data_IF_617202944977
#
_entry.id   IF_617202944977
#
_cell.length_a   1.000
_cell.length_b   1.000
_cell.length_c   1.000
_cell.angle_alpha   90.00
_cell.angle_beta   90.00
_cell.angle_gamma   90.00
#
_symmetry.space_group_name_H-M   'P 1'
#
loop_
_entity.id
_entity.type
_entity.pdbx_description
1 polymer ?
#
# COMPACT_ATOMS: atom_id res chain seq x y z
N UNK A 1 5.51 50.36 -46.07
CA UNK A 1 5.20 49.18 -45.67
C UNK A 1 5.24 49.25 -44.34
N UNK A 2 3.84 49.04 -43.78
CA UNK A 2 3.56 49.22 -42.35
C UNK A 2 3.38 47.84 -41.28
N UNK A 3 4.20 47.50 -40.76
CA UNK A 3 4.45 46.41 -40.14
C UNK A 3 2.88 46.25 -38.89
N UNK A 4 1.91 45.24 -39.17
CA UNK A 4 0.82 45.02 -38.51
C UNK A 4 1.42 44.33 -37.41
N UNK A 5 0.75 44.85 -36.30
CA UNK A 5 1.39 44.30 -34.74
C UNK A 5 -0.08 43.66 -34.36
N UNK A 6 -0.29 42.18 -35.31
CA UNK A 6 -1.51 41.80 -34.61
C UNK A 6 -0.98 41.46 -32.92
N UNK A 7 -1.41 41.80 -31.94
CA UNK A 7 -1.93 42.17 -30.73
C UNK A 7 -2.53 40.69 -30.11
N UNK A 8 -1.93 39.46 -30.17
CA UNK A 8 -2.72 38.48 -29.46
C UNK A 8 -2.64 39.02 -28.20
N UNK A 9 -4.20 39.37 -27.45
CA UNK A 9 -4.51 39.43 -26.04
C UNK A 9 -5.13 37.45 -26.21
N UNK A 10 -4.42 37.06 -25.24
CA UNK A 10 -4.53 36.24 -24.99
C UNK A 10 -5.80 36.52 -23.82
N UNK A 11 -7.45 35.79 -23.66
CA UNK A 11 -8.10 36.42 -22.96
C UNK A 11 -8.07 35.24 -21.88
N UNK A 12 -6.93 35.78 -20.65
CA UNK A 12 -7.13 35.08 -19.68
C UNK A 12 -8.71 34.86 -19.03
N UNK A 13 -9.30 33.68 -19.31
CA UNK A 13 -10.85 34.00 -18.87
C UNK A 13 -10.24 33.35 -17.72
N UNK A 14 -11.47 33.84 -16.85
CA UNK A 14 -11.27 33.22 -15.21
C UNK A 14 -11.96 32.03 -15.47
N UNK A 15 -11.14 30.83 -15.15
CA UNK A 15 -10.98 29.56 -14.82
C UNK A 15 -12.72 29.66 -13.99
N UNK A 16 -13.62 28.67 -14.80
CA UNK A 16 -14.95 28.47 -14.80
C UNK A 16 -14.94 28.48 -12.97
N UNK A 17 -16.00 28.69 -12.26
CA UNK A 17 -15.93 28.20 -10.82
C UNK A 17 -16.36 26.86 -10.69
N UNK A 18 -15.17 26.14 -10.12
CA UNK A 18 -14.83 24.26 -9.73
C UNK A 18 -16.58 24.11 -9.46
N UNK A 19 -16.98 23.15 -9.75
CA UNK A 19 -18.22 22.57 -9.83
C UNK A 19 -17.87 21.84 -7.96
N UNK A 20 -18.75 22.64 -7.13
CA UNK A 20 -18.45 22.27 -5.66
C UNK A 20 -18.82 20.99 -5.76
N UNK A 21 -18.37 20.04 -5.47
CA UNK A 21 -18.19 18.55 -4.83
C UNK A 21 -19.36 18.70 -3.04
N UNK A 22 -20.29 19.55 -2.97
CA UNK A 22 -21.27 19.86 -2.00
C UNK A 22 -21.76 18.47 -1.30
N UNK A 23 -21.44 17.71 -1.58
CA UNK A 23 -22.23 16.29 -0.67
C UNK A 23 -21.61 16.66 0.55
N UNK A 24 -22.12 16.53 1.77
CA UNK A 24 -20.92 17.03 3.25
C UNK A 24 -20.63 15.51 3.51
N UNK A 25 -21.66 14.35 3.02
CA UNK A 25 -21.02 12.98 3.80
C UNK A 25 -20.78 11.74 2.80
N UNK A 26 -19.72 11.90 2.41
CA UNK A 26 -19.59 10.30 1.37
C UNK A 26 -19.66 9.79 2.35
N UNK A 27 -20.79 8.13 2.14
CA UNK A 27 -20.89 7.08 2.78
C UNK A 27 -19.95 6.44 2.13
N UNK A 28 -19.30 5.26 2.82
CA UNK A 28 -18.54 4.50 2.37
C UNK A 28 -16.52 4.99 2.12
N UNK A 29 -15.73 3.89 2.15
CA UNK A 29 -14.44 4.38 1.96
C UNK A 29 -14.16 4.96 0.07
N UNK A 30 -13.02 5.57 0.23
CA UNK A 30 -12.75 6.27 -0.97
C UNK A 30 -12.40 4.63 -2.23
N UNK A 31 -12.95 4.59 -3.13
CA UNK A 31 -12.25 3.56 -3.98
C UNK A 31 -10.67 3.67 -4.13
N UNK A 32 -10.45 2.50 -4.73
CA UNK A 32 -8.83 1.95 -4.96
C UNK A 32 -8.56 2.17 -6.29
N UNK A 33 -7.50 2.98 -6.55
CA UNK A 33 -7.04 3.66 -8.07
C UNK A 33 -6.14 2.65 -8.32
N UNK A 34 -6.39 1.74 -9.54
CA UNK A 34 -5.70 0.35 -10.68
C UNK A 34 -5.99 1.03 -11.83
N UNK A 35 -4.27 1.09 -12.49
CA UNK A 35 -4.11 1.18 -13.44
C UNK A 35 -3.54 -0.32 -14.17
N UNK A 36 -4.63 -1.30 -14.45
CA UNK A 36 -4.55 -2.67 -14.69
C UNK A 36 -4.16 -2.55 -16.35
N UNK A 37 -3.52 -3.44 -16.54
CA UNK A 37 -2.54 -3.92 -18.49
C UNK A 37 -3.17 -5.77 -18.35
N UNK A 38 -3.41 -5.72 -19.97
CA UNK A 38 -3.26 -7.03 -20.32
C UNK A 38 -2.06 -7.85 -20.26
N UNK A 39 -1.62 -8.81 -19.51
CA UNK A 39 -0.27 -9.59 -19.95
C UNK A 39 -0.04 -10.07 -21.47
N UNK A 40 1.04 -10.54 -21.79
CA UNK A 40 1.69 -11.01 -22.73
C UNK A 40 0.58 -12.17 -23.45
N UNK A 41 -0.55 -13.11 -22.51
CA UNK A 41 -1.30 -13.98 -23.17
C UNK A 41 -2.59 -13.14 -22.98
N UNK A 42 -2.91 -11.87 -22.94
CA UNK A 42 -3.96 -11.05 -23.31
C UNK A 42 -5.06 -11.06 -22.01
N UNK A 43 -4.48 -11.68 -21.04
CA UNK A 43 -5.69 -11.51 -19.89
C UNK A 43 -5.14 -10.23 -18.91
N UNK A 44 -6.21 -9.44 -18.16
CA UNK A 44 -5.94 -8.76 -17.66
C UNK A 44 -5.72 -9.59 -16.02
N UNK A 45 -4.92 -9.16 -15.30
CA UNK A 45 -4.62 -9.68 -13.93
C UNK A 45 -4.75 -8.73 -12.92
N UNK A 46 -5.00 -8.94 -11.24
CA UNK A 46 -5.04 -8.53 -10.26
C UNK A 46 -4.14 -8.98 -9.71
N UNK A 47 -2.59 -8.20 -9.26
CA UNK A 47 -1.66 -8.99 -8.89
C UNK A 47 -1.58 -8.24 -7.52
N UNK A 48 -1.26 -8.62 -6.61
CA UNK A 48 -1.02 -8.37 -5.12
C UNK A 48 -1.13 -8.99 -3.81
N UNK A 49 -0.68 -8.19 -2.16
CA UNK A 49 -0.46 -9.33 -1.62
C UNK A 49 -1.48 -9.12 -0.12
N UNK A 50 -2.26 -10.47 0.21
CA UNK A 50 -3.24 -9.80 1.75
C UNK A 50 -2.58 -9.94 3.02
N UNK A 51 -2.13 -9.06 3.94
CA UNK A 51 -1.59 -9.56 5.46
C UNK A 51 -2.84 -10.74 5.39
N UNK A 52 -2.09 -11.85 6.11
CA UNK A 52 -2.77 -12.55 6.86
C UNK A 52 -2.08 -13.56 8.11
N UNK A 53 -3.01 -12.97 8.97
CA UNK A 53 -2.60 -12.96 10.42
C UNK A 53 -2.77 -15.20 10.81
N UNK A 54 -1.55 -14.88 11.11
CA UNK A 54 -1.12 -16.92 11.22
C UNK A 54 -0.53 -17.43 13.00
N UNK A 55 -1.23 -17.98 13.82
CA UNK A 55 -1.17 -18.33 15.10
C UNK A 55 0.01 -19.01 14.33
N UNK A 56 1.52 -19.30 15.31
CA UNK A 56 2.29 -20.17 14.52
C UNK A 56 2.93 -20.47 16.11
N UNK A 57 3.27 -22.02 16.53
CA UNK A 57 3.35 -22.47 17.37
C UNK A 57 5.12 -22.75 17.38
N UNK A 58 5.56 -21.88 17.97
CA UNK A 58 7.02 -21.73 18.01
C UNK A 58 7.69 -22.86 19.18
N UNK A 59 8.73 -23.55 19.26
CA UNK A 59 9.29 -24.33 20.29
C UNK A 59 10.15 -23.28 20.67
N UNK A 60 10.50 -22.87 22.13
CA UNK A 60 11.58 -22.00 22.69
C UNK A 60 12.06 -23.02 24.17
N UNK A 61 13.52 -23.29 23.64
CA UNK A 61 14.27 -23.68 25.13
C UNK A 61 14.57 -22.83 25.85
N UNK A 62 14.03 -22.97 27.00
CA UNK A 62 14.28 -21.68 28.70
C UNK A 62 15.07 -22.53 29.23
N UNK A 63 15.87 -22.20 29.89
CA UNK A 63 16.39 -22.57 31.39
C UNK A 63 16.20 -21.82 32.76
N UNK A 64 15.17 -23.17 33.01
CA UNK A 64 14.34 -23.19 34.22
C UNK A 64 15.39 -23.46 35.64
N UNK A 65 15.48 -22.82 36.46
CA UNK A 65 16.42 -23.22 38.17
C UNK A 65 14.82 -23.77 38.39
N UNK A 66 15.21 -25.41 38.43
CA UNK A 66 14.59 -25.98 39.50
C UNK A 66 15.11 -26.21 40.95
N UNK A 67 15.18 -26.62 41.97
CA UNK A 67 15.50 -27.52 43.21
C UNK A 67 15.18 -28.81 43.35
N UNK A 68 16.22 -29.65 42.72
CA UNK A 68 15.95 -31.20 43.14
C UNK A 68 17.11 -31.24 44.42
N UNK A 69 16.28 -31.91 45.18
CA UNK A 69 16.62 -32.50 46.63
C UNK A 69 17.12 -31.38 47.77
N UNK A 70 16.81 -29.91 47.56
CA UNK A 70 17.20 -29.11 48.32
C UNK A 70 18.64 -28.17 47.35
N UNK A 71 18.89 -28.52 46.41
CA UNK A 71 19.98 -27.67 45.22
C UNK A 71 18.98 -27.16 44.40
N UNK A 72 19.73 -25.69 43.86
CA UNK A 72 19.00 -25.36 42.71
C UNK A 72 20.34 -26.53 41.50
N UNK A 73 19.19 -26.68 40.21
CA UNK A 73 19.97 -26.52 39.51
C UNK A 73 18.90 -26.41 38.28
N UNK A 74 19.74 -26.11 37.02
CA UNK A 74 19.40 -25.21 36.01
C UNK A 74 18.70 -26.58 34.60
N UNK A 75 17.66 -26.48 34.38
CA UNK A 75 17.17 -27.42 33.56
C UNK A 75 16.78 -27.02 32.50
N UNK A 76 16.96 -27.50 31.10
CA UNK A 76 16.61 -26.98 29.89
C UNK A 76 14.89 -27.40 29.82
N UNK A 77 14.03 -26.73 29.41
CA UNK A 77 12.65 -26.48 29.48
C UNK A 77 12.35 -25.90 28.38
N UNK A 78 11.87 -27.43 27.44
CA UNK A 78 10.99 -26.74 26.34
C UNK A 78 9.67 -26.05 26.24
N UNK A 79 9.81 -24.97 26.02
CA UNK A 79 8.26 -24.41 26.46
C UNK A 79 7.81 -23.87 24.72
N UNK A 80 6.54 -24.64 24.61
CA UNK A 80 5.50 -24.43 22.97
C UNK A 80 4.97 -23.02 23.38
N UNK A 81 5.14 -22.00 22.71
CA UNK A 81 5.03 -20.70 22.80
C UNK A 81 3.91 -20.13 21.60
N UNK A 82 2.68 -20.21 21.36
CA UNK A 82 1.73 -19.63 20.60
C UNK A 82 1.95 -18.12 20.40
N UNK A 83 2.35 -17.55 19.22
CA UNK A 83 2.72 -16.26 18.54
C UNK A 83 2.01 -15.58 17.13
N UNK A 84 1.48 -14.81 17.42
CA UNK A 84 0.54 -14.33 15.90
C UNK A 84 1.92 -14.29 15.34
N UNK A 85 1.97 -14.87 13.72
CA UNK A 85 2.57 -13.83 12.99
C UNK A 85 1.85 -13.07 12.13
N UNK A 86 2.02 -11.91 11.00
CA UNK A 86 1.32 -11.68 10.01
C UNK A 86 2.12 -12.18 8.82
N UNK A 87 1.57 -13.07 7.62
CA UNK A 87 2.19 -13.30 6.74
C UNK A 87 1.33 -12.88 5.60
N UNK A 88 2.20 -12.73 4.62
CA UNK A 88 1.69 -11.90 2.80
C UNK A 88 1.12 -13.26 2.31
N UNK A 89 0.03 -13.38 2.00
CA UNK A 89 -1.07 -14.09 1.37
C UNK A 89 -0.78 -13.39 -0.25
N UNK A 90 0.66 -14.20 -1.31
CA UNK A 90 0.20 -13.64 -2.99
C UNK A 90 -0.83 -13.83 -3.77
N UNK A 91 -1.79 -12.61 -4.10
CA UNK A 91 -2.96 -13.30 -5.44
C UNK A 91 -2.16 -12.79 -6.51
N UNK A 92 -2.52 -13.63 -7.70
CA UNK A 92 -2.31 -13.04 -9.10
C UNK A 92 -3.36 -13.67 -9.96
N UNK A 93 -4.67 -13.29 -9.94
CA UNK A 93 -5.95 -13.95 -10.28
C UNK A 93 -6.00 -12.98 -11.62
N UNK A 94 -6.80 -13.86 -12.37
CA UNK A 94 -7.61 -12.75 -13.85
C UNK A 94 -8.78 -11.97 -12.92
N UNK A 95 -8.82 -10.84 -13.73
CA UNK A 95 -10.30 -9.99 -13.56
C UNK A 95 -11.34 -10.59 -13.60
N UNK A 96 -11.82 -11.89 -14.27
CA UNK A 96 -12.79 -12.63 -13.89
C UNK A 96 -13.41 -13.80 -12.85
N UNK A 97 -11.83 -14.09 -11.96
CA UNK A 97 -12.20 -14.38 -11.03
C UNK A 97 -12.33 -13.77 -9.65
N UNK A 98 -12.39 -13.14 -9.51
CA UNK A 98 -12.94 -12.15 -8.44
C UNK A 98 -14.44 -11.84 -8.23
N UNK A 99 -15.05 -12.60 -9.07
CA UNK A 99 -16.34 -12.57 -9.09
C UNK A 99 -17.30 -10.96 -9.06
N UNK A 100 -16.20 -9.94 -9.89
CA UNK A 100 -16.40 -8.66 -9.61
C UNK A 100 -17.84 -8.38 -10.56
N UNK A 101 -18.91 -7.48 -9.82
CA UNK A 101 -19.53 -6.50 -10.79
C UNK A 101 -18.96 -5.51 -11.44
N UNK A 102 -18.66 -5.28 -12.41
CA UNK A 102 -18.17 -3.90 -13.37
C UNK A 102 -19.98 -2.75 -13.59
N UNK A 103 -19.46 -1.44 -13.31
CA UNK A 103 -20.04 -0.33 -14.02
C UNK A 103 -19.39 0.41 -14.56
N UNK A 104 -19.72 1.27 -15.15
CA UNK A 104 -19.27 2.59 -15.68
C UNK A 104 -19.45 3.86 -14.16
N UNK A 105 -19.01 4.75 -14.73
CA UNK A 105 -18.90 6.07 -13.71
C UNK A 105 -20.21 6.40 -13.24
N UNK A 106 -20.79 6.47 -14.30
CA UNK A 106 -22.37 6.57 -14.70
C UNK A 106 -22.84 5.70 -13.47
N UNK A 107 -22.30 4.45 -13.42
CA UNK A 107 -23.21 3.33 -12.48
C UNK A 107 -24.33 2.50 -13.68
N UNK A 108 -23.63 2.52 -14.92
CA UNK A 108 -24.23 1.64 -16.05
C UNK A 108 -23.60 0.14 -16.00
N UNK A 109 -24.57 -1.40 -15.50
CA UNK A 109 -23.78 -2.36 -15.79
C UNK A 109 -22.44 -2.76 -16.94
N UNK A 110 -21.57 -2.81 -16.94
CA UNK A 110 -20.91 -3.65 -17.83
C UNK A 110 -20.61 -5.27 -17.45
N UNK A 111 -20.73 -5.73 -18.99
CA UNK A 111 -20.57 -7.65 -18.81
C UNK A 111 -19.07 -7.35 -18.43
N UNK A 112 -18.09 -8.90 -17.85
CA UNK A 112 -16.74 -8.71 -18.35
C UNK A 112 -15.99 -8.46 -19.19
N UNK A 113 -16.24 -9.18 -20.24
CA UNK A 113 -15.50 -8.51 -21.43
C UNK A 113 -16.02 -7.31 -22.04
N UNK A 114 -17.16 -6.31 -21.63
CA UNK A 114 -16.71 -4.97 -22.15
C UNK A 114 -15.75 -4.26 -21.24
N UNK A 115 -15.87 -4.53 -19.71
CA UNK A 115 -15.06 -4.12 -18.60
C UNK A 115 -13.34 -4.78 -19.11
N UNK A 116 -12.99 -5.62 -19.73
CA UNK A 116 -11.80 -6.38 -19.83
C UNK A 116 -11.04 -5.42 -21.13
N UNK A 117 -12.01 -5.28 -22.05
CA UNK A 117 -11.97 -4.59 -23.70
C UNK A 117 -11.56 -2.77 -23.35
N UNK A 118 -12.29 -2.45 -22.26
CA UNK A 118 -11.93 -1.18 -21.65
C UNK A 118 -10.50 -0.68 -21.29
N UNK A 119 -10.31 -1.75 -20.00
CA UNK A 119 -9.08 -1.93 -19.65
C UNK A 119 -7.98 -2.48 -20.37
N UNK A 120 -8.02 -2.87 -21.04
CA UNK A 120 -7.26 -3.16 -22.87
C UNK A 120 -7.02 -2.09 -23.03
N UNK A 121 -7.88 -0.89 -23.27
CA UNK A 121 -7.97 -0.23 -24.06
C UNK A 121 -7.21 1.20 -23.39
N UNK A 122 -6.54 0.82 -21.88
CA UNK A 122 -6.20 2.14 -20.92
C UNK A 122 -6.97 2.76 -20.15
N UNK A 123 -8.40 2.09 -19.95
CA UNK A 123 -8.92 2.35 -18.60
C UNK A 123 -8.52 2.31 -17.47
N UNK A 124 -8.63 3.60 -16.32
CA UNK A 124 -8.44 3.07 -15.09
C UNK A 124 -9.75 2.26 -14.79
N UNK A 125 -8.97 1.60 -13.49
CA UNK A 125 -10.28 1.30 -12.80
C UNK A 125 -10.29 1.54 -11.38
N UNK A 126 -11.51 1.93 -10.88
CA UNK A 126 -11.77 2.42 -9.56
C UNK A 126 -12.51 1.11 -8.75
N UNK A 127 -11.40 0.54 -8.28
CA UNK A 127 -11.89 -0.98 -7.05
C UNK A 127 -12.50 -0.34 -5.87
N UNK A 128 -13.89 -1.02 -5.75
CA UNK A 128 -14.18 -1.19 -4.32
C UNK A 128 -13.26 -1.45 -3.48
N UNK A 129 -13.23 -0.42 -1.77
CA UNK A 129 -12.38 -0.69 -0.91
C UNK A 129 -12.85 -1.59 0.04
N UNK A 130 -14.08 -1.85 0.16
CA UNK A 130 -15.15 -3.14 1.01
C UNK A 130 -15.84 -3.94 0.18
N UNK A 131 -15.82 -4.06 -1.04
CA UNK A 131 -16.70 -4.86 -1.69
C UNK A 131 -18.39 -4.13 -1.82
N UNK A 132 -18.51 -2.81 -1.24
CA UNK A 132 -19.60 -2.46 -1.49
C UNK A 132 -19.87 -1.39 -2.71
N UNK A 133 -21.45 -0.77 -3.12
CA UNK A 133 -20.72 -0.31 -4.22
C UNK A 133 -20.67 1.53 -4.10
N UNK A 134 -19.57 1.81 -5.25
CA UNK A 134 -18.53 3.09 -4.76
C UNK A 134 -19.56 4.56 -4.55
N UNK A 135 -19.79 5.06 -3.55
CA UNK A 135 -20.50 6.12 -3.16
C UNK A 135 -20.53 6.93 -4.17
N UNK A 136 -21.82 7.90 -5.08
CA UNK A 136 -22.06 8.20 -6.07
C UNK A 136 -20.80 9.83 -6.18
N UNK A 137 -20.49 10.11 -4.55
CA UNK A 137 -19.63 11.19 -4.46
C UNK A 137 -18.09 11.04 -5.26
N UNK A 138 -17.83 9.96 -4.85
CA UNK A 138 -16.33 9.39 -5.74
C UNK A 138 -16.19 9.10 -6.88
N UNK A 139 -17.33 8.99 -7.56
CA UNK A 139 -17.85 8.34 -8.95
C UNK A 139 -18.17 9.84 -9.70
N UNK A 140 -17.96 11.38 -8.98
CA UNK A 140 -18.32 12.44 -9.71
C UNK A 140 -17.15 12.31 -9.95
N UNK A 141 -15.76 12.16 -9.49
CA UNK A 141 -14.40 12.62 -9.82
C UNK A 141 -13.79 12.28 -11.31
N UNK A 142 -14.56 10.62 -11.45
CA UNK A 142 -14.04 9.48 -12.60
C UNK A 142 -14.53 10.34 -14.25
N UNK A 143 -13.79 10.24 -14.74
CA UNK A 143 -13.94 10.59 -16.47
C UNK A 143 -15.10 9.25 -16.92
N UNK A 144 -15.69 9.47 -17.82
CA UNK A 144 -16.79 8.63 -18.21
C UNK A 144 -16.06 7.26 -18.95
N UNK A 145 -14.80 7.37 -19.41
CA UNK A 145 -14.17 6.24 -19.69
C UNK A 145 -13.69 5.12 -18.54
N UNK A 146 -13.68 5.67 -17.42
CA UNK A 146 -13.46 4.81 -16.11
C UNK A 146 -14.35 3.28 -15.70
N UNK A 147 -13.84 2.51 -15.56
CA UNK A 147 -14.47 1.40 -15.38
C UNK A 147 -14.85 1.46 -13.07
N UNK A 148 -15.60 0.90 -13.09
CA UNK A 148 -15.86 0.65 -11.29
C UNK A 148 -15.98 -0.89 -11.87
N UNK A 149 -15.06 -1.28 -10.44
CA UNK A 149 -14.92 -2.65 -9.73
C UNK A 149 -15.48 -2.77 -8.29
N UNK A 150 -16.88 -3.86 -8.35
CA UNK A 150 -17.41 -3.90 -6.57
C UNK A 150 -16.85 -5.58 -6.38
N UNK A 151 -15.70 -5.94 -5.79
CA UNK A 151 -15.38 -7.27 -5.51
C UNK A 151 -15.12 -7.12 -3.83
N UNK A 152 -15.45 -7.99 -3.32
CA UNK A 152 -15.29 -8.72 -1.55
C UNK A 152 -13.86 -8.64 -1.87
N UNK A 153 -13.13 -9.40 -2.49
CA UNK A 153 -12.07 -9.80 -2.60
C UNK A 153 -10.90 -8.72 -2.24
N UNK A 154 -11.33 -7.64 -2.74
CA UNK A 154 -9.88 -6.77 -3.05
C UNK A 154 -9.93 -5.64 -2.00
N UNK A 155 -10.65 -6.00 -0.43
CA UNK A 155 -10.29 -4.86 0.45
C UNK A 155 -9.37 -5.52 1.09
N UNK A 156 -8.50 -6.19 1.50
CA UNK A 156 -7.45 -5.72 1.74
C UNK A 156 -6.12 -6.73 0.78
N UNK A 157 -6.62 -6.90 -0.55
CA UNK A 157 -5.44 -6.44 -1.23
C UNK A 157 -4.06 -5.39 -1.54
N UNK A 158 -3.20 -5.33 -1.33
CA UNK A 158 -1.54 -4.32 -1.84
C UNK A 158 -1.48 -4.81 -2.75
N UNK A 159 -1.92 -3.78 -3.55
CA UNK A 159 -1.99 -4.31 -5.08
C UNK A 159 -0.25 -3.70 -5.66
N UNK A 160 0.34 -4.87 -6.13
CA UNK A 160 1.54 -4.47 -6.87
C UNK A 160 1.90 -3.76 -7.66
N UNK A 161 2.75 -2.98 -7.96
CA UNK A 161 3.54 -1.49 -9.05
C UNK A 161 4.77 -1.97 -9.14
N UNK A 162 5.39 -1.23 -10.29
CA UNK A 162 6.63 -1.02 -9.90
C UNK A 162 8.26 -1.82 -10.91
N UNK A 163 7.26 -3.63 -10.89
CA UNK A 163 8.28 -4.63 -11.36
C UNK A 163 7.86 -5.45 -12.71
N UNK A 164 8.00 -4.70 -13.91
CA UNK A 164 8.15 -5.77 -14.93
C UNK A 164 6.93 -4.98 -15.41
N UNK A 165 7.17 -4.61 -17.52
CA UNK A 165 7.14 -3.21 -17.91
C UNK A 165 5.74 -3.55 -18.46
N UNK A 166 4.72 -4.40 -18.08
CA UNK A 166 2.97 -4.55 -18.15
C UNK A 166 2.33 -3.29 -16.54
N UNK A 167 3.55 -3.40 -15.79
CA UNK A 167 3.26 -2.51 -14.57
C UNK A 167 3.37 -1.02 -14.61
N UNK A 168 2.44 -0.44 -14.14
CA UNK A 168 2.72 1.55 -13.53
C UNK A 168 4.31 1.24 -13.00
N UNK A 169 4.98 1.92 -13.23
CA UNK A 169 5.87 2.80 -12.66
C UNK A 169 5.93 3.21 -11.29
N UNK A 170 4.93 3.61 -10.57
CA UNK A 170 4.47 4.24 -9.67
C UNK A 170 3.56 3.70 -9.30
N UNK A 171 2.86 4.26 -7.82
CA UNK A 171 1.93 3.91 -6.77
C UNK A 171 0.65 4.11 -7.58
N UNK A 172 -0.55 3.55 -7.10
CA UNK A 172 -1.47 4.17 -7.46
C UNK A 172 -1.66 5.35 -6.44
N UNK A 173 -2.21 6.65 -6.92
CA UNK A 173 -2.37 7.75 -6.33
C UNK A 173 -4.17 7.11 -4.85
N UNK A 174 -4.14 8.04 -4.23
CA UNK A 174 -5.62 7.41 -3.41
C UNK A 174 -6.07 8.63 -3.87
N UNK A 175 -7.81 8.64 -3.65
CA UNK A 175 -8.19 9.30 -3.80
C UNK A 175 -8.78 9.97 -2.49
N UNK A 176 -8.80 11.40 -2.04
CA UNK A 176 -9.45 12.06 -1.05
C UNK A 176 -10.17 13.32 -1.70
N UNK A 177 -11.26 13.59 -0.40
CA UNK A 177 -12.15 14.77 -0.18
C UNK A 177 -11.41 15.98 0.71
N UNK A 178 -11.15 16.69 -0.18
CA UNK A 178 -10.65 17.98 1.08
C UNK A 178 -11.66 18.84 0.86
N UNK A 179 -11.87 19.76 2.09
CA UNK A 179 -12.60 20.87 1.90
C UNK A 179 -12.27 21.69 3.46
N UNK A 180 -12.53 22.92 3.03
CA UNK A 180 -12.20 23.89 4.05
C UNK A 180 -13.41 23.66 5.54
N UNK A 181 -12.71 23.86 6.42
CA UNK A 181 -13.27 23.77 7.91
C UNK A 181 -14.47 24.45 8.10
N UNK A 182 -14.51 24.76 9.34
CA UNK A 182 -15.59 26.11 9.98
C UNK A 182 -14.88 27.12 9.74
N UNK A 183 -13.46 27.20 10.00
CA UNK A 183 -12.66 28.12 9.85
C UNK A 183 -12.02 28.62 8.63
N UNK A 184 -12.14 27.88 7.64
CA UNK A 184 -11.88 28.21 6.30
C UNK A 184 -10.82 27.50 5.93
N UNK A 185 -10.07 26.42 7.02
CA UNK A 185 -8.85 26.24 6.16
C UNK A 185 -9.01 24.59 5.86
N UNK A 186 -8.28 24.22 4.87
CA UNK A 186 -8.19 22.99 4.40
C UNK A 186 -7.06 22.18 5.40
N UNK A 187 -8.12 21.22 5.72
CA UNK A 187 -6.95 20.23 6.75
C UNK A 187 -6.36 18.97 6.04
N UNK A 188 -5.63 18.46 6.02
CA UNK A 188 -5.11 17.29 5.56
C UNK A 188 -4.64 16.07 6.84
N UNK A 189 -4.79 14.84 6.37
CA UNK A 189 -3.78 13.77 7.64
C UNK A 189 -2.73 13.79 6.60
N UNK A 190 -1.61 14.17 7.82
CA UNK A 190 -0.34 14.10 7.03
C UNK A 190 0.69 13.26 8.19
N UNK A 191 1.88 12.58 7.82
CA UNK A 191 3.05 12.65 8.77
C UNK A 191 3.46 13.26 9.61
N UNK A 192 3.70 13.54 11.22
CA UNK A 192 4.21 13.80 11.88
C UNK A 192 6.04 14.26 11.68
N UNK A 193 6.31 13.59 10.52
CA UNK A 193 7.79 14.08 9.91
C UNK A 193 7.65 13.37 8.73
N UNK A 194 8.17 13.99 7.90
CA UNK A 194 8.69 13.45 6.27
C UNK A 194 8.91 12.12 6.43
N UNK A 195 8.35 11.60 4.96
CA UNK A 195 8.72 10.07 4.68
C UNK A 195 9.79 9.93 3.94
N UNK A 196 11.11 9.36 3.59
CA UNK A 196 12.28 9.19 3.17
C UNK A 196 12.12 9.23 1.45
N UNK A 197 12.54 9.93 0.85
CA UNK A 197 12.00 9.94 -0.44
C UNK A 197 12.51 8.52 -1.56
N UNK A 198 13.20 7.18 -0.76
CA UNK A 198 13.48 6.09 -1.03
C UNK A 198 12.64 4.95 -0.66
N UNK A 199 11.26 4.81 -0.85
CA UNK A 199 10.17 4.03 -0.73
C UNK A 199 9.15 4.04 0.44
N UNK A 200 8.83 5.38 0.61
CA UNK A 200 7.37 5.38 1.37
C UNK A 200 6.31 4.99 0.81
N UNK A 201 6.21 3.70 1.44
CA UNK A 201 4.92 2.70 -0.15
C UNK A 201 3.51 2.91 0.79
N UNK A 202 2.82 4.00 -0.15
CA UNK A 202 1.49 4.28 0.12
C UNK A 202 0.53 2.83 0.45
N UNK A 203 0.44 2.07 1.32
CA UNK A 203 -0.47 1.19 2.35
C UNK A 203 -0.18 0.28 2.13
N UNK A 204 1.47 -0.20 2.47
CA UNK A 204 2.46 -1.20 2.43
C UNK A 204 2.83 -1.50 4.11
N UNK A 205 2.19 -2.34 4.66
CA UNK A 205 2.55 -3.47 5.47
C UNK A 205 3.61 -4.39 4.77
N UNK A 206 4.73 -3.37 4.74
CA UNK A 206 6.19 -4.28 4.44
C UNK A 206 6.74 -5.23 5.69
N UNK A 207 6.45 -6.22 5.39
CA UNK A 207 7.16 -7.90 6.23
C UNK A 207 8.48 -7.86 5.90
N UNK A 208 9.54 -7.38 6.79
CA UNK A 208 10.88 -7.63 6.53
C UNK A 208 10.67 -9.10 6.81
N UNK A 209 11.74 -9.96 6.52
CA UNK A 209 11.91 -11.48 6.09
C UNK A 209 12.39 -12.22 7.72
N UNK A 210 12.18 -11.01 8.41
CA UNK A 210 12.83 -11.62 10.09
C UNK A 210 11.43 -11.27 10.90
N UNK A 211 9.94 -11.71 10.93
CA UNK A 211 9.23 -11.66 11.85
C UNK A 211 9.30 -10.88 13.20
N UNK A 212 9.23 -9.57 13.16
CA UNK A 212 8.36 -9.16 14.35
C UNK A 212 6.97 -8.23 13.76
N UNK A 213 6.63 -8.98 14.78
CA UNK A 213 4.60 -8.63 14.51
C UNK A 213 4.69 -6.95 15.16
N UNK A 214 3.23 -6.20 14.22
CA UNK A 214 2.71 -5.13 14.33
C UNK A 214 2.00 -4.79 15.51
N UNK A 215 3.03 -4.05 17.02
CA UNK A 215 2.48 -3.70 17.87
C UNK A 215 2.08 -1.84 17.64
N UNK A 216 0.86 -1.35 17.58
CA UNK A 216 0.65 -0.09 18.14
C UNK A 216 1.08 1.24 16.67
N UNK A 217 0.38 1.14 15.80
CA UNK A 217 0.28 2.30 14.82
C UNK A 217 1.41 3.06 14.53
N UNK A 218 2.27 2.32 14.55
CA UNK A 218 3.64 2.58 13.90
C UNK A 218 3.59 2.22 12.21
N UNK A 219 4.18 2.84 11.53
CA UNK A 219 4.37 2.83 9.94
C UNK A 219 5.40 2.28 9.56
N UNK A 220 5.58 0.73 9.25
CA UNK A 220 6.61 0.28 8.47
C UNK A 220 7.11 0.64 7.17
N UNK A 221 8.52 1.10 7.12
CA UNK A 221 9.31 1.10 5.63
C UNK A 221 9.73 -0.17 4.64
N UNK A 222 9.41 0.11 3.44
CA UNK A 222 10.51 -1.36 2.48
C UNK A 222 11.66 -0.90 2.40
N UNK A 223 12.77 -1.58 2.18
CA UNK A 223 13.75 -0.86 3.09
C UNK A 223 14.68 -1.12 4.23
N UNK A 224 15.30 -2.50 4.50
CA UNK A 224 16.32 -2.24 5.83
C UNK A 224 16.05 -1.28 6.97
N UNK A 225 15.20 -1.85 8.03
CA UNK A 225 15.13 -1.96 9.48
C UNK A 225 15.02 -0.26 10.43
N UNK A 226 14.15 0.76 9.64
CA UNK A 226 14.38 1.76 9.89
C UNK A 226 12.93 1.71 10.47
N UNK A 227 12.87 1.95 11.82
CA UNK A 227 11.57 1.62 12.81
C UNK A 227 11.23 3.29 12.56
N UNK A 228 10.15 3.93 12.06
CA UNK A 228 9.81 5.29 12.11
C UNK A 228 8.74 5.32 13.06
N UNK A 229 8.94 6.71 14.08
CA UNK A 229 7.88 6.80 15.06
C UNK A 229 7.06 7.68 14.37
N UNK A 230 7.28 8.43 13.12
CA UNK A 230 5.98 8.96 12.81
C UNK A 230 4.38 8.59 13.12
N UNK A 231 3.98 9.63 13.19
CA UNK A 231 2.46 9.42 13.24
C UNK A 231 1.35 10.02 12.43
N UNK A 232 0.41 9.60 12.36
CA UNK A 232 -0.15 10.27 11.52
C UNK A 232 -1.01 11.71 12.36
N UNK A 233 -1.07 12.79 11.37
CA UNK A 233 -1.33 13.88 12.65
C UNK A 233 -2.32 14.66 11.41
N UNK A 234 -2.92 15.39 11.81
CA UNK A 234 -3.99 16.40 11.19
C UNK A 234 -3.42 18.02 11.31
N UNK A 235 -3.23 18.32 9.93
CA UNK A 235 -2.59 20.05 9.87
C UNK A 235 -3.55 20.40 8.75
N UNK A 236 -3.50 21.46 8.66
CA UNK A 236 -4.04 22.47 8.35
C UNK A 236 -3.18 22.21 6.10
N UNK A 237 -3.29 22.06 5.42
CA UNK A 237 -2.89 21.76 4.15
C UNK A 237 -1.37 22.51 3.92
N UNK A 238 -1.83 24.27 4.15
CA UNK A 238 -0.95 25.02 4.02
C UNK A 238 0.42 25.15 4.85
N UNK A 239 0.15 24.46 6.15
CA UNK A 239 1.36 23.88 6.27
C UNK A 239 2.22 22.74 6.08
N UNK A 240 2.05 21.42 5.50
CA UNK A 240 2.15 20.59 4.71
C UNK A 240 3.45 20.58 3.32
N UNK A 241 4.13 20.24 3.16
CA UNK A 241 5.17 20.11 1.92
C UNK A 241 4.63 19.58 0.92
N UNK A 242 3.78 20.24 -0.14
CA UNK A 242 3.43 19.45 -1.00
C UNK A 242 3.32 20.43 -2.43
N UNK A 243 3.41 19.76 -3.51
CA UNK A 243 3.02 20.22 -5.40
C UNK A 243 1.99 20.20 -5.71
N UNK A 244 1.24 20.43 -6.57
CA UNK A 244 -0.25 20.30 -6.89
C UNK A 244 0.45 20.31 -8.33
N UNK A 245 -0.42 19.50 -8.87
CA UNK A 245 -0.46 19.17 -10.58
C UNK A 245 -2.20 19.03 -11.24
N UNK A 246 -2.26 19.63 -12.49
CA UNK A 246 -3.23 19.30 -12.97
C UNK A 246 -3.18 17.91 -13.43
N UNK A 247 -4.05 17.05 -14.16
CA UNK A 247 -3.97 16.08 -14.49
C UNK A 247 -3.13 15.67 -16.44
N UNK A 248 -2.77 17.05 -16.63
CA UNK A 248 -1.62 16.68 -17.37
C UNK A 248 -0.42 17.31 -17.39
N UNK A 249 -0.31 17.55 -15.77
CA UNK A 249 1.38 16.85 -14.75
C UNK A 249 1.89 18.44 -14.89
N UNK A 250 0.78 19.60 -15.46
CA UNK A 250 1.51 21.05 -15.38
C UNK A 250 0.78 21.32 -13.41
N UNK A 251 2.35 21.90 -13.46
CA UNK A 251 2.16 22.54 -11.91
C UNK A 251 1.33 23.49 -12.15
N UNK A 252 0.48 23.42 -10.91
CA UNK A 252 -0.65 24.41 -10.27
C UNK A 252 0.10 25.23 -8.75
N UNK A 253 -0.35 26.26 -9.04
CA UNK A 253 0.20 27.50 -8.09
C UNK A 253 -0.33 26.93 -6.91
N UNK A 254 0.51 26.68 -5.89
CA UNK A 254 0.41 26.56 -4.39
C UNK A 254 -1.04 27.04 -3.77
N UNK A 255 -0.95 28.92 -4.02
CA UNK A 255 -2.02 29.56 -3.50
C UNK A 255 -3.51 29.27 -4.10
N UNK A 256 -3.42 28.74 -5.91
CA UNK A 256 -4.72 28.35 -6.40
C UNK A 256 -5.43 26.96 -6.09
N UNK A 257 -4.20 26.02 -6.00
CA UNK A 257 -4.40 24.65 -5.29
C UNK A 257 -5.31 24.74 -4.13
N UNK A 258 -4.68 25.66 -3.26
CA UNK A 258 -5.66 25.81 -1.78
C UNK A 258 -6.37 26.81 -1.68
N UNK A 259 -6.89 27.36 -2.93
CA UNK A 259 -7.69 28.36 -3.02
C UNK A 259 -8.97 27.03 -3.45
N UNK A 260 -8.90 26.22 -4.75
CA UNK A 260 -9.92 25.49 -4.91
C UNK A 260 -10.19 24.23 -4.31
N UNK A 261 -9.40 23.64 -3.25
CA UNK A 261 -9.93 22.95 -2.17
C UNK A 261 -9.86 23.28 -1.25
N UNK A 262 -10.14 24.34 -0.82
CA UNK A 262 -11.24 25.19 0.19
C UNK A 262 -12.82 25.49 -0.37
N UNK A 263 -12.85 25.32 -1.82
CA UNK A 263 -14.42 25.20 -2.56
C UNK A 263 -14.83 23.88 -1.83
N UNK A 264 -14.20 22.96 -1.48
CA UNK A 264 -14.20 21.78 -1.18
C UNK A 264 -14.45 21.04 -2.77
N UNK A 265 -13.61 19.14 -2.45
CA UNK A 265 -13.25 18.71 -3.64
C UNK A 265 -12.68 17.52 -3.73
N UNK A 266 -12.75 16.17 -4.76
CA UNK A 266 -12.27 15.26 -4.59
C UNK A 266 -10.89 15.49 -5.58
N UNK A 267 -9.67 15.16 -4.65
CA UNK A 267 -8.07 15.04 -4.89
C UNK A 267 -7.62 13.35 -5.19
N UNK A 268 -6.49 13.51 -6.00
CA UNK A 268 -5.24 12.68 -6.10
C UNK A 268 -4.66 12.87 -5.32
N UNK A 269 -4.03 12.09 -4.77
CA UNK A 269 -2.92 12.46 -3.54
C UNK A 269 -1.92 11.20 -3.83
N UNK A 270 -0.56 11.63 -4.07
CA UNK A 270 0.77 10.57 -4.30
C UNK A 270 1.30 11.62 -3.33
N UNK A 271 1.65 10.60 -2.13
CA UNK A 271 2.51 11.26 -1.06
C UNK A 271 4.12 10.28 -1.79
N UNK A 272 4.27 9.56 -2.23
CA UNK A 272 5.92 8.26 -2.50
C UNK A 272 6.76 10.00 -3.02
N UNK A 273 6.04 11.33 -3.20
CA UNK A 273 6.99 12.58 -4.14
C UNK A 273 6.86 12.18 -5.36
N UNK A 274 6.51 11.60 -6.26
CA UNK A 274 6.18 11.02 -7.68
C UNK A 274 4.72 11.30 -8.13
N UNK A 275 4.32 12.22 -9.63
CA UNK A 275 3.70 12.49 -10.22
C UNK A 275 3.51 11.12 -10.87
N UNK A 276 1.46 10.61 -10.39
CA UNK A 276 1.02 9.19 -10.88
C UNK A 276 1.20 9.58 -12.45
N UNK A 277 1.70 8.24 -12.51
CA UNK A 277 1.35 7.57 -14.08
C UNK A 277 0.33 8.09 -14.90
N UNK A 278 0.30 8.46 -15.88
CA UNK A 278 -0.56 8.98 -16.64
C UNK A 278 -1.97 7.90 -16.73
N UNK A 279 -1.69 6.77 -16.65
CA UNK A 279 -2.54 5.69 -16.94
C UNK A 279 -3.75 5.86 -15.85
N UNK A 280 -3.19 6.27 -14.93
CA UNK A 280 -3.90 6.08 -13.32
C UNK A 280 -5.20 7.87 -13.58
N UNK A 281 -4.05 8.54 -14.45
CA UNK A 281 -4.90 10.17 -14.62
C UNK A 281 -5.79 9.65 -15.41
N UNK A 282 -6.08 9.17 -16.78
CA UNK A 282 -7.13 8.79 -17.39
C UNK A 282 -8.43 8.73 -16.90
N UNK A 283 -8.39 7.98 -15.84
CA UNK A 283 -9.88 7.88 -15.32
C UNK A 283 -10.39 8.71 -14.45
N UNK A 284 -10.03 10.71 -14.64
CA UNK A 284 -10.47 11.32 -13.69
C UNK A 284 -10.83 12.45 -14.53
N UNK A 285 -11.13 13.69 -13.83
CA UNK A 285 -11.94 14.50 -14.84
C UNK A 285 -10.87 15.52 -14.94
N UNK A 286 -10.35 15.99 -16.06
CA UNK A 286 -9.78 17.54 -16.04
C UNK A 286 -9.58 18.24 -14.74
N UNK A 287 -11.04 18.75 -14.18
CA UNK A 287 -10.76 19.66 -13.13
C UNK A 287 -10.20 19.16 -11.64
N UNK A 288 -9.95 17.80 -11.51
CA UNK A 288 -9.23 16.83 -10.44
C UNK A 288 -7.77 17.39 -10.20
N UNK A 289 -7.55 17.54 -9.26
CA UNK A 289 -5.85 18.08 -8.66
C UNK A 289 -5.03 16.97 -8.03
N UNK A 290 -4.08 16.67 -8.74
CA UNK A 290 -3.25 16.07 -8.35
C UNK A 290 -2.12 15.95 -7.26
N UNK A 291 -2.41 16.10 -5.36
CA UNK A 291 -1.16 16.68 -4.50
C UNK A 291 -0.09 15.23 -4.42
N UNK A 292 1.07 16.00 -4.60
CA UNK A 292 2.10 15.07 -4.72
C UNK A 292 3.19 15.41 -3.44
N UNK A 293 3.03 15.15 -2.62
CA UNK A 293 4.43 15.47 -1.20
C UNK A 293 4.88 14.78 0.20
N UNK A 294 5.91 13.91 0.54
CA UNK A 294 6.66 13.01 1.02
C UNK A 294 5.41 12.90 2.41
N UNK A 295 4.68 14.17 2.83
CA UNK A 295 4.42 14.21 3.71
C UNK A 295 2.72 13.84 3.98
N UNK A 296 1.93 13.53 2.69
CA UNK A 296 0.73 13.01 2.40
C UNK A 296 0.14 12.12 2.57
N UNK A 297 0.35 11.35 3.84
CA UNK A 297 -0.45 10.63 4.10
C UNK A 297 -1.99 10.11 4.12
N UNK A 298 -2.74 9.53 3.95
CA UNK A 298 -4.12 9.47 3.92
C UNK A 298 -4.14 7.84 5.01
N UNK A 299 -4.77 8.25 5.98
CA UNK A 299 -4.99 7.25 6.48
C UNK A 299 -5.66 5.87 6.40
N UNK A 300 -4.73 4.31 6.41
CA UNK A 300 -5.03 3.19 6.10
C UNK A 300 -6.43 2.84 7.24
N UNK A 301 -7.63 2.19 6.42
CA UNK A 301 -8.37 1.71 7.36
C UNK A 301 -7.81 0.42 7.91
N UNK A 302 -7.76 0.33 9.26
CA UNK A 302 -7.20 -0.53 9.74
C UNK A 302 -7.40 -2.21 9.45
N UNK A 303 -6.41 -2.56 8.89
CA UNK A 303 -6.77 -4.09 8.63
C UNK A 303 -7.26 -4.65 9.28
N UNK A 304 -8.77 -5.23 9.20
CA UNK A 304 -9.93 -5.94 10.12
C UNK A 304 -9.02 -7.01 10.52
N UNK A 305 -8.16 -6.94 11.86
CA UNK A 305 -7.80 -7.92 12.82
C UNK A 305 -8.36 -9.20 13.15
N UNK A 306 -10.24 -8.86 13.47
CA UNK A 306 -10.86 -10.06 13.49
C UNK A 306 -11.48 -10.36 12.32
N UNK A 307 -10.26 -11.74 11.57
CA UNK A 307 -10.79 -12.62 10.72
C UNK A 307 -11.31 -13.92 12.32
N UNK A 308 -12.49 -13.64 12.18
CA UNK A 308 -13.69 -14.32 13.05
C UNK A 308 -12.92 -15.67 13.22
N UNK A 309 -12.40 -16.03 13.93
CA UNK A 309 -11.54 -17.07 14.54
C UNK A 309 -12.37 -18.53 13.89
N UNK A 310 -12.06 -18.90 12.98
CA UNK A 310 -12.48 -20.05 12.71
C UNK A 310 -12.51 -20.74 13.77
N UNK A 311 -13.48 -21.52 14.55
CA UNK A 311 -13.93 -22.67 15.86
C UNK A 311 -12.37 -23.68 15.51
N UNK A 312 -11.51 -22.76 16.72
CA UNK A 312 -10.16 -24.21 16.48
C UNK A 312 -10.96 -25.32 16.86
N UNK A 313 -10.37 -26.27 15.31
CA UNK A 313 -10.44 -27.21 15.46
C UNK A 313 -9.71 -28.29 17.17
N UNK A 314 -11.13 -29.14 18.05
CA UNK A 314 -10.93 -29.28 19.52
C UNK A 314 -10.07 -29.56 19.48
N UNK A 315 -8.69 -29.48 20.56
CA UNK A 315 -7.34 -30.33 20.41
C UNK A 315 -7.90 -31.68 20.89
N UNK A 316 -7.58 -32.94 19.67
CA UNK A 316 -7.28 -33.63 20.14
C UNK A 316 -6.36 -34.46 21.25
N UNK A 317 -7.02 -35.00 22.29
CA UNK A 317 -6.02 -34.99 22.96
C UNK A 317 -5.09 -36.27 22.38
N UNK A 318 -3.40 -35.93 22.29
CA UNK A 318 -2.63 -36.42 21.99
C UNK A 318 -2.59 -38.04 23.39
N UNK A 319 -2.73 -39.27 23.01
CA UNK A 319 -2.43 -39.88 23.70
C UNK A 319 -1.31 -39.61 24.67
N UNK A 320 -0.90 -40.12 25.65
CA UNK A 320 0.58 -39.89 26.68
C UNK A 320 1.28 -40.86 26.50
N UNK A 321 2.38 -40.85 25.59
CA UNK A 321 3.42 -41.56 25.41
C UNK A 321 3.93 -42.18 26.74
N UNK A 322 3.76 -43.46 26.69
CA UNK A 322 4.32 -44.10 28.07
C UNK A 322 5.38 -43.83 27.65
N UNK A 323 6.15 -43.66 29.15
CA UNK A 323 7.07 -43.96 29.60
C UNK A 323 8.05 -43.14 28.61
N UNK A 324 8.54 -42.38 28.64
CA UNK A 324 9.79 -41.42 28.18
C UNK A 324 11.29 -41.74 28.85
N UNK A 325 12.12 -43.38 28.56
CA UNK A 325 12.87 -43.59 29.44
C UNK A 325 13.77 -42.07 29.59
N UNK A 326 14.34 -41.61 31.00
CA UNK A 326 15.31 -40.87 31.32
C UNK A 326 16.48 -40.70 30.24
N UNK A 327 17.04 -40.55 29.08
CA UNK A 327 17.93 -40.18 28.36
C UNK A 327 18.93 -39.61 29.29
N UNK A 328 20.35 -39.76 29.79
CA UNK A 328 21.32 -39.62 30.89
C UNK A 328 21.76 -38.24 29.39
N UNK A 329 22.03 -37.09 30.29
CA UNK A 329 22.63 -36.10 28.97
C UNK A 329 23.64 -36.30 28.63
N UNK A 330 23.90 -36.19 27.51
CA UNK A 330 25.12 -36.26 26.49
C UNK A 330 26.57 -35.10 27.50
N UNK A 331 27.49 -36.00 28.00
CA UNK A 331 28.41 -34.89 28.50
C UNK A 331 28.54 -33.73 27.82
N UNK A 332 28.40 -32.55 28.57
CA UNK A 332 28.91 -31.49 27.77
C UNK A 332 30.38 -31.62 27.23
N UNK A 333 30.46 -31.75 26.07
CA UNK A 333 31.80 -31.32 25.35
C UNK A 333 32.35 -30.03 25.60
N UNK A 334 33.67 -30.07 25.92
CA UNK A 334 34.00 -28.92 26.41
C UNK A 334 34.64 -28.27 24.67
N UNK A 335 34.42 -26.83 24.48
CA UNK A 335 34.42 -26.30 23.48
C UNK A 335 35.61 -26.05 22.63
N UNK A 336 35.66 -27.22 21.70
CA UNK A 336 36.99 -27.23 21.05
C UNK A 336 37.62 -25.97 20.17
N UNK A 337 38.47 -25.35 20.44
CA UNK A 337 39.14 -24.31 20.01
C UNK A 337 39.37 -24.98 18.53
N UNK A 338 37.98 -23.82 17.85
CA UNK A 338 39.14 -23.84 16.23
C UNK A 338 39.86 -22.87 16.05
N UNK A 339 41.16 -23.56 15.73
CA UNK A 339 42.25 -23.31 14.94
C UNK A 339 41.61 -22.92 14.03
N UNK A 340 41.69 -21.14 13.71
CA UNK A 340 41.74 -20.89 11.70
C UNK A 340 42.67 -21.36 10.98
N UNK A 341 42.90 -21.91 10.18
CA UNK A 341 43.77 -22.16 9.27
C UNK A 341 43.76 -20.88 8.29
N UNK A 342 45.55 -20.81 8.01
CA UNK A 342 45.35 -19.35 6.71
C UNK A 342 44.94 -19.26 5.76
N UNK A 343 44.28 -18.15 5.45
CA UNK A 343 43.93 -18.15 4.21
C UNK A 343 45.06 -18.29 3.01
N UNK A 344 44.58 -18.97 2.04
CA UNK A 344 45.35 -19.52 0.95
C UNK A 344 44.53 -18.73 0.18
N UNK A 345 45.57 -17.51 -0.81
CA UNK A 345 45.39 -17.18 -2.39
C UNK A 345 44.96 -15.96 -2.65
N UNK A 346 44.98 -15.44 -2.63
CA UNK A 346 44.62 -14.07 -3.44
C UNK A 346 44.91 -14.21 -5.09
N UNK A 347 43.83 -14.74 -5.83
CA UNK A 347 43.38 -14.75 -7.23
C UNK A 347 44.26 -13.32 -7.80
N UNK A 348 44.69 -13.77 -8.86
CA UNK A 348 46.01 -13.10 -9.78
C UNK A 348 44.31 -12.32 -10.89
N UNK A 349 44.66 -10.65 -10.73
CA UNK A 349 43.77 -10.54 -12.10
C UNK A 349 44.42 -10.64 -13.25
N UNK A 350 42.84 -10.90 -14.14
CA UNK A 350 43.06 -11.23 -15.50
C UNK A 350 43.55 -10.16 -16.39
N UNK A 351 43.97 -10.45 -17.35
CA UNK A 351 44.58 -9.01 -18.19
C UNK A 351 43.48 -8.72 -18.88
N UNK A 352 43.68 -6.96 -19.51
CA UNK A 352 43.06 -6.29 -20.13
C UNK A 352 42.98 -6.58 -21.34
N UNK A 353 41.66 -6.77 -21.72
CA UNK A 353 41.49 -6.86 -23.71
C UNK A 353 41.78 -5.57 -24.17
N UNK A 354 42.22 -4.94 -25.00
CA UNK A 354 42.70 -3.64 -25.75
C UNK A 354 41.95 -3.67 -26.90
N UNK A 355 40.98 -3.16 -27.24
CA UNK A 355 39.81 -2.91 -28.58
C UNK A 355 40.72 -1.87 -29.22
N UNK A 356 41.06 -3.29 -30.69
CA UNK A 356 41.09 -1.99 -31.74
C UNK A 356 39.99 -1.62 -32.79
#
# INVERSE_FOLDING_TARGET
>A
MYPSLVLSAALVAPAAPLPRDTAPNTTGPAPRVLALKADASGQIRVIGSTPVKVTVTNTHFVIETVVVNGKQVQKQVQKQVEQDVVTSQYTNRALGEFGAKFLTADGTPLTPDEAAARIKNGATVLASADGKPVAKTWLQAAAPGTVVMVAEGLAHVQLQYGIGGALPTTAGPRLAMLGADSSGKVLTACTSQPLGTDGAYYGDVMFDGGGRAFRGGRVYYGGFNQNTDAKVVVKPLADVKFDAFDLNGKLVPRSEALKRLAAGGTVLVAGDNQVPDETYLKGFREDVLVLVGPELVLPIPPIDQTKKKDPAPEPKAVPAAPGGAVRPLPAVVKPGVIMRAPAVGAAAPAPAVEKK
#
